data_IF_921664388986
#
_entry.id   IF_921664388986
#
_cell.length_a   1.000
_cell.length_b   1.000
_cell.length_c   1.000
_cell.angle_alpha   90.00
_cell.angle_beta   90.00
_cell.angle_gamma   90.00
#
_symmetry.space_group_name_H-M   'P 1'
#
loop_
_entity.id
_entity.type
_entity.pdbx_description
1 polymer ?
#
# COMPACT_ATOMS: atom_id res chain seq x y z
N UNK A 1 6.07 3.70 -54.90
CA UNK A 1 5.09 3.54 -54.19
C UNK A 1 5.49 3.70 -52.66
N UNK A 2 4.80 4.95 -52.39
CA UNK A 2 5.26 4.98 -50.78
C UNK A 2 3.86 4.60 -49.93
N UNK A 3 4.58 3.83 -48.84
CA UNK A 3 3.76 2.57 -47.60
C UNK A 3 3.01 3.32 -46.85
N UNK A 4 2.21 4.44 -47.19
CA UNK A 4 1.65 5.02 -46.07
C UNK A 4 0.60 4.00 -45.31
N UNK A 5 1.00 2.84 -44.75
CA UNK A 5 0.56 2.21 -43.63
C UNK A 5 -0.13 3.58 -42.73
N UNK A 6 -1.52 3.88 -42.77
CA UNK A 6 -2.47 4.79 -41.87
C UNK A 6 -2.35 4.11 -40.56
N UNK A 7 -1.09 4.53 -39.49
CA UNK A 7 -1.18 4.65 -38.23
C UNK A 7 -2.46 4.18 -37.40
N UNK A 8 -2.53 3.09 -36.78
CA UNK A 8 -3.01 2.11 -36.37
C UNK A 8 -4.09 3.29 -35.36
N UNK A 9 -5.48 4.20 -36.06
CA UNK A 9 -5.91 4.62 -34.76
C UNK A 9 -5.72 4.38 -33.24
N UNK A 10 -5.71 2.86 -32.84
CA UNK A 10 -6.05 2.83 -32.02
C UNK A 10 -4.04 2.89 -30.78
N UNK A 11 -3.41 2.79 -31.88
CA UNK A 11 -2.23 2.82 -31.37
C UNK A 11 -1.92 4.59 -31.43
N UNK A 12 -2.14 5.31 -31.57
CA UNK A 12 -2.57 6.77 -31.96
C UNK A 12 -2.78 7.53 -30.77
N UNK A 13 -3.79 6.82 -29.90
CA UNK A 13 -5.06 7.54 -28.60
C UNK A 13 -3.45 7.01 -27.94
N UNK A 14 -3.05 5.59 -27.89
CA UNK A 14 -2.36 5.02 -26.42
C UNK A 14 -1.35 5.79 -26.52
N UNK A 15 -0.59 6.61 -27.47
CA UNK A 15 0.61 7.53 -27.39
C UNK A 15 0.18 8.80 -27.21
N UNK A 16 -0.52 9.08 -27.59
CA UNK A 16 -0.90 10.57 -27.21
C UNK A 16 -1.30 10.44 -25.81
N UNK A 17 -1.92 9.33 -25.02
CA UNK A 17 -2.69 9.47 -23.84
C UNK A 17 -0.92 9.22 -22.59
N UNK A 18 -0.14 8.12 -23.29
CA UNK A 18 1.14 8.11 -22.56
C UNK A 18 1.82 9.20 -22.56
N UNK A 19 2.29 10.08 -23.80
CA UNK A 19 2.84 11.28 -24.36
C UNK A 19 2.18 12.59 -23.10
N UNK A 20 1.27 12.48 -23.11
CA UNK A 20 0.30 13.67 -22.11
C UNK A 20 0.34 13.18 -20.93
N UNK A 21 0.41 12.35 -20.69
CA UNK A 21 0.58 12.00 -18.69
C UNK A 21 1.87 11.92 -18.86
N UNK A 22 2.99 11.87 -19.78
CA UNK A 22 4.67 12.18 -19.39
C UNK A 22 4.72 13.91 -19.17
N UNK A 23 4.05 14.80 -20.10
CA UNK A 23 4.03 15.78 -19.88
C UNK A 23 3.21 16.34 -18.53
N UNK A 24 2.44 15.51 -17.98
CA UNK A 24 1.75 15.86 -16.98
C UNK A 24 0.47 16.77 -17.20
N UNK A 25 -0.18 16.19 -18.68
CA UNK A 25 -1.33 17.01 -19.17
C UNK A 25 -2.56 15.98 -18.82
N UNK A 26 -2.86 15.53 -17.41
CA UNK A 26 -4.01 14.78 -16.97
C UNK A 26 -5.52 14.63 -17.26
N UNK A 27 -5.93 15.74 -17.70
CA UNK A 27 -6.85 15.87 -18.79
C UNK A 27 -6.69 15.55 -20.04
N UNK A 28 -5.68 15.73 -20.85
CA UNK A 28 -5.68 15.12 -22.53
C UNK A 28 -5.59 13.62 -21.67
N UNK A 29 -4.31 13.27 -21.38
CA UNK A 29 -4.16 11.89 -20.74
C UNK A 29 -5.37 10.97 -20.42
N UNK A 30 -6.27 11.18 -19.83
CA UNK A 30 -7.37 10.41 -19.29
C UNK A 30 -8.42 10.64 -20.77
N UNK A 31 -8.72 11.96 -21.34
CA UNK A 31 -9.69 11.56 -22.30
C UNK A 31 -8.97 10.85 -23.78
N UNK A 32 -7.91 10.96 -24.20
CA UNK A 32 -7.71 9.86 -24.99
C UNK A 32 -7.24 8.32 -24.56
N UNK A 33 -7.33 8.30 -23.20
CA UNK A 33 -7.53 6.82 -22.82
C UNK A 33 -8.70 6.19 -22.88
N UNK A 34 -9.83 7.13 -22.76
CA UNK A 34 -11.24 6.80 -22.72
C UNK A 34 -11.57 7.07 -24.30
N UNK A 35 -11.08 7.19 -25.28
CA UNK A 35 -11.25 7.12 -26.46
C UNK A 35 -10.90 6.07 -26.84
N UNK A 36 -9.96 5.58 -26.48
CA UNK A 36 -8.30 4.00 -27.28
C UNK A 36 -9.74 3.09 -26.32
N UNK A 37 -9.82 3.49 -24.73
CA UNK A 37 -10.55 2.28 -24.14
C UNK A 37 -12.21 1.89 -24.70
N UNK A 38 -12.94 3.00 -25.39
CA UNK A 38 -13.71 2.31 -25.73
C UNK A 38 -14.22 2.32 -27.25
N UNK A 39 -12.87 2.70 -28.04
CA UNK A 39 -12.51 1.93 -29.29
C UNK A 39 -12.44 0.16 -29.43
N UNK A 40 -11.11 -0.37 -28.30
CA UNK A 40 -10.53 -1.66 -28.01
C UNK A 40 -10.96 -1.97 -27.01
N UNK A 41 -11.69 -2.02 -26.40
CA UNK A 41 -11.51 -2.50 -24.29
C UNK A 41 -10.97 -3.13 -24.06
N UNK A 42 -10.76 -4.56 -25.16
CA UNK A 42 -9.83 -5.87 -25.10
C UNK A 42 -8.75 -5.73 -25.01
N UNK A 43 -7.85 -4.18 -25.87
CA UNK A 43 -6.80 -4.21 -25.79
C UNK A 43 -6.10 -3.49 -24.63
N UNK A 44 -6.77 -2.87 -23.31
CA UNK A 44 -6.70 -2.77 -22.02
C UNK A 44 -6.33 -4.24 -20.92
N UNK A 45 -6.87 -5.69 -21.60
CA UNK A 45 -6.50 -6.22 -20.56
C UNK A 45 -4.46 -6.75 -20.90
N UNK A 46 -4.05 -5.42 -20.01
CA UNK A 46 -2.91 -5.02 -20.55
C UNK A 46 -2.06 -4.89 -19.42
N UNK A 47 -1.59 -5.41 -18.37
CA UNK A 47 -1.59 -4.58 -16.72
C UNK A 47 0.07 -3.76 -16.96
N UNK A 48 0.43 -3.61 -18.13
CA UNK A 48 1.95 -2.79 -18.63
C UNK A 48 1.13 -1.61 -19.05
N UNK A 49 0.48 -1.44 -19.86
CA UNK A 49 -0.51 -0.42 -20.21
C UNK A 49 -1.22 0.47 -19.04
N UNK A 50 -1.49 -0.23 -18.47
CA UNK A 50 -2.14 0.29 -16.79
C UNK A 50 -1.37 0.91 -16.43
N UNK A 51 -0.06 -0.15 -15.84
CA UNK A 51 1.25 0.45 -15.24
C UNK A 51 1.75 2.18 -15.59
N UNK A 52 1.54 1.97 -16.91
CA UNK A 52 2.41 3.36 -17.74
C UNK A 52 1.07 3.88 -18.08
N UNK A 53 -0.18 4.13 -17.17
CA UNK A 53 -1.09 4.69 -17.24
C UNK A 53 -1.25 5.30 -16.16
N UNK A 54 -0.80 4.55 -14.87
CA UNK A 54 -0.84 4.56 -13.21
C UNK A 54 0.17 5.66 -12.94
N UNK A 55 1.72 5.23 -13.57
CA UNK A 55 2.54 5.43 -13.16
C UNK A 55 2.97 7.55 -12.64
N UNK A 56 3.13 7.62 -11.53
CA UNK A 56 3.11 8.80 -11.16
C UNK A 56 4.57 9.65 -11.60
N UNK A 57 4.62 10.78 -11.68
CA UNK A 57 5.91 11.06 -11.80
C UNK A 57 7.28 11.12 -10.48
N UNK A 58 8.33 11.10 -10.88
CA UNK A 58 8.74 11.20 -9.19
C UNK A 58 9.04 12.44 -8.13
N UNK A 59 8.04 13.17 -8.57
CA UNK A 59 7.76 14.44 -7.43
C UNK A 59 6.71 14.99 -8.19
N UNK A 60 6.06 15.54 -7.49
CA UNK A 60 5.49 16.24 -7.84
C UNK A 60 5.43 18.16 -7.75
N UNK A 61 5.02 19.13 -8.64
CA UNK A 61 5.61 20.13 -8.69
C UNK A 61 4.75 21.14 -7.82
N UNK A 62 3.69 21.11 -7.27
CA UNK A 62 2.38 21.45 -6.29
C UNK A 62 1.68 20.42 -5.84
N UNK A 63 0.69 20.88 -5.15
CA UNK A 63 -0.15 20.36 -4.53
C UNK A 63 -1.74 19.95 -5.66
N UNK A 64 -1.54 20.96 -5.74
CA UNK A 64 -2.36 21.11 -7.45
C UNK A 64 -2.30 19.84 -8.02
N UNK A 65 -1.01 19.56 -8.45
CA UNK A 65 -0.27 18.65 -9.68
C UNK A 65 -0.63 17.16 -8.97
N UNK A 66 -0.54 17.07 -7.77
CA UNK A 66 -0.99 15.96 -7.13
C UNK A 66 -2.26 15.51 -6.84
N UNK A 67 -3.13 16.58 -6.35
CA UNK A 67 -4.96 16.37 -6.74
C UNK A 67 -4.86 15.92 -7.75
N UNK A 68 -4.91 16.34 -9.09
CA UNK A 68 -4.70 16.02 -10.58
C UNK A 68 -4.66 15.10 -10.88
N UNK A 69 -3.51 14.70 -10.67
CA UNK A 69 -3.26 13.24 -10.73
C UNK A 69 -3.73 12.09 -9.98
N UNK A 70 -4.53 12.27 -8.64
CA UNK A 70 -5.50 11.84 -7.93
C UNK A 70 -7.15 11.73 -8.51
N UNK A 71 -7.65 12.78 -9.24
CA UNK A 71 -8.39 12.82 -10.06
C UNK A 71 -8.10 11.98 -11.15
N UNK A 72 -7.29 12.00 -12.06
CA UNK A 72 -6.85 11.27 -13.02
C UNK A 72 -6.57 9.76 -12.49
N UNK A 73 -6.22 9.11 -12.07
CA UNK A 73 -6.05 7.73 -10.84
C UNK A 73 -7.82 7.39 -10.61
N UNK A 74 -8.65 8.13 -10.12
CA UNK A 74 -9.88 7.43 -9.37
C UNK A 74 -11.09 7.63 -10.89
N UNK A 75 -10.10 8.44 -12.06
CA UNK A 75 -11.40 8.70 -13.39
C UNK A 75 -11.14 7.34 -14.44
N UNK A 76 -9.68 6.73 -13.95
CA UNK A 76 -9.34 5.45 -14.92
C UNK A 76 -10.04 4.24 -14.18
N UNK A 77 -10.01 4.17 -12.43
CA UNK A 77 -10.99 3.60 -11.89
C UNK A 77 -12.40 3.13 -12.06
N UNK A 78 -12.89 4.46 -12.25
CA UNK A 78 -14.24 4.56 -12.42
C UNK A 78 -14.56 4.02 -14.12
N UNK A 79 -13.79 4.28 -15.59
CA UNK A 79 -13.63 3.95 -16.61
C UNK A 79 -13.93 2.14 -16.14
N UNK A 80 -12.61 1.94 -15.34
CA UNK A 80 -12.54 0.36 -15.46
C UNK A 80 -13.67 0.06 -14.61
N UNK A 81 -14.33 0.16 -13.49
CA UNK A 81 -15.58 -0.31 -12.55
C UNK A 81 -17.01 -0.04 -13.78
N UNK A 82 -17.10 1.09 -14.23
CA UNK A 82 -17.99 1.22 -15.36
C UNK A 82 -18.46 -0.01 -15.95
N UNK A 83 -17.24 -0.22 -16.98
CA UNK A 83 -16.95 -1.27 -18.17
C UNK A 83 -17.30 -2.64 -17.23
N UNK A 84 -16.51 -2.82 -16.12
CA UNK A 84 -16.89 -4.03 -15.70
C UNK A 84 -18.30 -4.45 -14.57
N UNK A 85 -18.85 -3.18 -14.72
CA UNK A 85 -20.58 -3.46 -14.56
C UNK A 85 -21.05 -3.81 -15.54
N UNK A 86 -21.22 -3.34 -17.07
CA UNK A 86 -21.74 -3.62 -17.85
C UNK A 86 -21.26 -4.24 -19.12
N UNK A 87 -20.12 -5.33 -18.89
CA UNK A 87 -19.35 -6.35 -19.35
C UNK A 87 -20.10 -7.82 -18.80
N UNK A 88 -19.61 -8.79 -20.15
CA UNK A 88 -19.70 -9.99 -19.69
C UNK A 88 -18.87 -10.69 -18.14
N UNK A 89 -19.24 -11.66 -17.23
CA UNK A 89 -18.73 -11.41 -16.02
C UNK A 89 -16.98 -11.68 -16.13
N UNK A 90 -16.46 -12.83 -17.03
CA UNK A 90 -15.34 -13.39 -17.39
C UNK A 90 -14.50 -12.20 -17.90
N UNK A 91 -14.96 -11.23 -19.07
CA UNK A 91 -14.34 -10.15 -18.93
C UNK A 91 -14.16 -9.08 -18.34
N UNK A 92 -15.31 -8.69 -17.92
CA UNK A 92 -15.20 -7.72 -16.26
C UNK A 92 -14.04 -8.40 -14.73
N UNK A 93 -13.95 -9.72 -15.28
CA UNK A 93 -13.07 -10.51 -14.12
C UNK A 93 -11.09 -10.29 -14.60
N UNK A 94 -11.50 -10.38 -15.65
CA UNK A 94 -9.85 -10.15 -16.58
C UNK A 94 -9.46 -8.95 -16.61
N UNK A 95 -10.33 -7.94 -16.85
CA UNK A 95 -9.75 -6.40 -17.18
C UNK A 95 -9.44 -5.95 -15.55
N UNK A 96 -10.60 -6.37 -14.61
CA UNK A 96 -10.39 -5.79 -13.66
C UNK A 96 -8.75 -6.50 -12.70
N UNK A 97 -8.58 -7.29 -13.02
CA UNK A 97 -7.65 -8.10 -12.93
C UNK A 97 -6.05 -7.43 -13.39
N UNK A 98 -5.97 -7.10 -14.89
CA UNK A 98 -5.31 -6.71 -15.36
C UNK A 98 -4.88 -5.37 -15.09
N UNK A 99 -6.25 -4.60 -14.56
CA UNK A 99 -5.71 -3.12 -14.15
C UNK A 99 -5.17 -2.87 -12.77
N UNK A 100 -5.57 -3.74 -11.96
CA UNK A 100 -5.15 -4.04 -10.54
C UNK A 100 -3.55 -4.49 -10.55
N UNK A 101 -3.23 -5.55 -11.20
CA UNK A 101 -1.73 -5.81 -11.64
C UNK A 101 -1.30 -4.71 -12.41
N UNK A 102 -1.32 -3.72 -12.98
CA UNK A 102 -0.54 -2.68 -13.45
C UNK A 102 -0.67 -1.37 -12.61
N UNK A 103 -1.69 -1.09 -11.82
CA UNK A 103 -2.02 0.01 -10.88
C UNK A 103 -1.13 -0.23 -9.66
N UNK A 104 -0.49 1.28 -9.35
CA UNK A 104 0.38 1.64 -8.12
C UNK A 104 -0.38 2.96 -7.39
N UNK A 105 -0.34 2.69 -6.38
CA UNK A 105 -1.50 3.56 -5.31
C UNK A 105 -0.62 4.25 -4.08
N UNK A 106 0.86 4.04 -4.34
CA UNK A 106 1.75 4.71 -3.33
C UNK A 106 1.76 6.20 -3.30
N UNK A 107 1.55 6.62 -4.21
CA UNK A 107 1.20 8.25 -4.93
C UNK A 107 0.07 8.58 -4.38
N UNK A 108 -1.24 7.96 -4.35
CA UNK A 108 -2.21 8.68 -4.06
C UNK A 108 -2.91 8.86 -2.71
N UNK A 109 -1.57 8.66 -1.77
CA UNK A 109 -1.51 9.00 -0.13
C UNK A 109 -0.67 10.29 -0.44
N UNK A 110 -1.04 11.02 0.76
CA UNK A 110 -0.15 12.12 1.25
C UNK A 110 -0.76 13.70 0.18
N UNK A 111 -2.04 13.61 0.59
CA UNK A 111 -2.82 14.92 -0.12
C UNK A 111 -3.74 14.75 1.12
N UNK A 112 -4.56 15.86 0.91
CA UNK A 112 -5.72 16.63 2.24
C UNK A 112 -7.15 16.08 1.51
N UNK A 113 -7.34 15.26 0.62
CA UNK A 113 -8.38 15.01 -0.21
C UNK A 113 -8.70 13.57 0.87
N UNK A 114 -10.21 13.26 0.99
CA UNK A 114 -10.99 12.42 1.59
C UNK A 114 -10.65 11.11 0.47
N UNK A 115 -9.79 9.89 1.09
CA UNK A 115 -9.53 9.02 0.24
C UNK A 115 -10.87 7.75 0.84
N UNK A 116 -12.01 8.23 1.06
CA UNK A 116 -12.52 6.81 1.44
C UNK A 116 -13.70 6.54 0.26
N UNK A 117 -13.70 7.36 -0.58
CA UNK A 117 -14.84 6.84 -1.68
C UNK A 117 -13.86 6.32 -2.84
N UNK A 118 -12.09 7.21 -3.44
CA UNK A 118 -11.52 6.82 -4.07
C UNK A 118 -11.13 4.87 -3.62
N UNK A 119 -10.83 4.63 -2.32
CA UNK A 119 -10.48 3.61 -1.92
C UNK A 119 -11.66 2.27 -1.87
N UNK A 120 -13.08 3.04 -2.27
CA UNK A 120 -14.30 1.86 -2.27
C UNK A 120 -14.58 1.67 -3.92
N UNK A 121 -13.64 2.80 -4.20
CA UNK A 121 -13.83 2.30 -5.88
C UNK A 121 -13.13 0.85 -6.03
N UNK A 122 -11.70 1.21 -5.42
CA UNK A 122 -10.13 0.34 -5.22
C UNK A 122 -11.13 -1.18 -5.20
N UNK A 123 -11.72 -1.45 -4.27
CA UNK A 123 -12.68 -2.15 -3.40
C UNK A 123 -13.62 -2.70 -4.62
N UNK A 124 -14.07 -2.41 -5.43
CA UNK A 124 -15.01 -2.37 -5.88
C UNK A 124 -14.53 -3.50 -7.58
N UNK A 125 -13.17 -2.96 -7.86
CA UNK A 125 -12.48 -3.41 -8.39
C UNK A 125 -11.71 -4.91 -7.81
N UNK A 126 -11.63 -5.02 -6.75
CA UNK A 126 -11.01 -5.99 -5.83
C UNK A 126 -12.26 -7.29 -5.83
N UNK A 127 -13.26 -6.48 -6.03
CA UNK A 127 -14.51 -7.61 -6.32
C UNK A 127 -15.12 -8.00 -7.56
N UNK A 128 -14.43 -7.00 -8.53
CA UNK A 128 -14.44 -8.05 -9.98
C UNK A 128 -13.88 -9.00 -10.20
N UNK A 129 -12.42 -8.82 -9.77
CA UNK A 129 -11.40 -9.17 -10.30
C UNK A 129 -11.29 -10.78 -9.70
N UNK A 130 -11.74 -10.44 -8.18
CA UNK A 130 -12.02 -11.96 -7.40
C UNK A 130 -13.82 -12.84 -7.74
N UNK A 131 -14.30 -12.30 -9.03
CA UNK A 131 -15.76 -12.72 -9.21
C UNK A 131 -15.71 -14.56 -9.51
N UNK A 132 -14.51 -14.40 -10.17
CA UNK A 132 -14.44 -15.65 -10.91
C UNK A 132 -13.77 -16.59 -10.12
N UNK A 133 -13.56 -16.18 -8.66
CA UNK A 133 -12.23 -17.02 -8.16
C UNK A 133 -13.00 -18.57 -7.34
N UNK A 134 -12.62 -19.49 -7.59
CA UNK A 134 -12.62 -21.23 -7.09
C UNK A 134 -12.80 -21.05 -5.83
N UNK A 135 -12.58 -19.74 -4.89
CA UNK A 135 -12.49 -20.37 -3.44
C UNK A 135 -13.75 -18.89 -3.36
N UNK A 136 -15.22 -19.13 -2.22
CA UNK A 136 -15.87 -18.05 -1.95
C UNK A 136 -15.21 -17.28 -1.26
N UNK A 137 -15.59 -15.76 -1.46
CA UNK A 137 -14.91 -14.75 -0.78
C UNK A 137 -15.41 -14.53 0.86
N UNK A 138 -16.50 -15.17 0.95
CA UNK A 138 -17.00 -15.49 2.23
C UNK A 138 -16.66 -16.76 3.28
N UNK A 139 -16.95 -16.65 4.15
CA UNK A 139 -16.64 -17.81 5.12
C UNK A 139 -17.08 -17.66 6.55
N UNK A 140 -17.84 -18.80 6.81
CA UNK A 140 -18.33 -18.72 8.46
C UNK A 140 -17.16 -19.81 8.99
N UNK A 141 -16.78 -19.40 9.69
CA UNK A 141 -16.10 -19.81 11.23
C UNK A 141 -16.71 -20.46 12.26
N UNK A 142 -16.59 -21.59 12.33
CA UNK A 142 -17.46 -22.44 13.57
C UNK A 142 -17.50 -21.61 14.77
N UNK A 143 -18.44 -21.29 15.55
CA UNK A 143 -18.88 -20.88 17.06
C UNK A 143 -17.42 -20.92 17.68
N UNK A 144 -16.82 -20.22 18.76
CA UNK A 144 -15.86 -19.83 19.26
C UNK A 144 -14.94 -20.95 19.60
N UNK A 145 -14.09 -20.87 19.70
CA UNK A 145 -12.58 -22.24 20.36
C UNK A 145 -13.53 -22.48 21.56
N UNK A 146 -13.43 -23.79 21.84
CA UNK A 146 -14.01 -24.21 23.18
C UNK A 146 -13.53 -23.48 24.57
N UNK A 147 -14.46 -23.58 25.51
CA UNK A 147 -13.73 -23.35 26.49
C UNK A 147 -12.29 -23.87 26.45
N UNK A 148 -11.33 -23.40 26.66
CA UNK A 148 -9.33 -23.82 27.04
C UNK A 148 -8.73 -23.75 25.86
N UNK A 149 -9.69 -24.10 24.65
CA UNK A 149 -8.22 -24.04 23.64
C UNK A 149 -7.68 -22.49 23.57
N UNK A 150 -6.35 -22.50 23.61
CA UNK A 150 -5.57 -21.51 23.45
C UNK A 150 -6.02 -20.17 22.09
N UNK A 151 -6.48 -18.84 22.55
CA UNK A 151 -6.43 -18.26 20.75
C UNK A 151 -5.58 -18.36 20.36
N UNK A 152 -5.61 -18.28 18.48
CA UNK A 152 -4.54 -18.02 17.50
C UNK A 152 -4.77 -17.04 16.71
N UNK A 153 -3.85 -16.05 16.72
CA UNK A 153 -3.26 -14.89 16.08
C UNK A 153 -2.37 -15.28 15.05
N UNK A 154 -2.97 -15.28 13.69
CA UNK A 154 -2.18 -14.99 12.58
C UNK A 154 -1.13 -13.50 12.00
N UNK A 155 -0.33 -13.48 11.60
CA UNK A 155 0.30 -12.49 11.37
C UNK A 155 0.58 -12.29 9.57
N UNK A 156 0.56 -11.48 8.79
CA UNK A 156 0.65 -11.59 7.28
C UNK A 156 1.63 -10.77 7.14
N UNK A 157 2.63 -11.16 6.34
CA UNK A 157 4.02 -10.21 6.18
C UNK A 157 3.96 -10.48 4.91
N UNK A 158 4.44 -9.77 3.98
CA UNK A 158 4.69 -9.96 2.33
C UNK A 158 6.36 -10.66 2.55
N UNK A 159 7.03 -10.25 3.17
CA UNK A 159 8.43 -10.67 3.68
C UNK A 159 9.41 -10.37 5.17
N UNK A 160 10.17 -11.02 5.66
CA UNK A 160 10.92 -11.65 6.52
C UNK A 160 11.95 -10.15 6.85
N UNK A 161 11.84 -8.95 5.57
CA UNK A 161 12.74 -8.01 6.25
C UNK A 161 12.71 -7.39 7.40
N UNK A 162 13.44 -6.70 7.65
CA UNK A 162 13.24 -5.69 9.05
C UNK A 162 13.15 -3.77 8.45
N UNK A 163 12.17 -3.62 8.20
CA UNK A 163 11.77 -2.69 7.81
C UNK A 163 10.24 -1.46 8.45
N UNK A 164 9.78 -0.26 8.38
CA UNK A 164 9.26 0.56 9.47
C UNK A 164 7.69 -0.30 9.69
N UNK A 165 7.32 -1.43 8.40
CA UNK A 165 5.92 -2.13 8.81
C UNK A 165 5.83 -3.47 9.66
N UNK A 166 6.96 -4.41 9.37
CA UNK A 166 7.38 -5.10 10.14
C UNK A 166 7.66 -4.68 11.30
N UNK A 167 8.77 -3.98 11.57
CA UNK A 167 8.77 -3.34 12.82
C UNK A 167 8.06 -3.22 14.17
N UNK A 168 7.05 -2.15 13.14
CA UNK A 168 5.60 -1.32 13.68
C UNK A 168 5.05 -2.44 14.47
N UNK A 169 4.80 -3.47 14.03
CA UNK A 169 4.10 -4.93 13.90
C UNK A 169 4.83 -6.09 14.82
N UNK A 170 5.95 -5.74 15.43
CA UNK A 170 6.92 -6.54 15.74
C UNK A 170 5.96 -6.58 17.90
N UNK A 171 5.39 -5.38 18.27
CA UNK A 171 4.96 -5.84 19.43
C UNK A 171 3.98 -6.52 19.70
N UNK A 172 3.22 -6.84 18.80
CA UNK A 172 1.75 -7.22 18.77
C UNK A 172 2.43 -8.70 18.94
N UNK A 173 3.29 -9.40 18.52
CA UNK A 173 4.07 -10.83 18.48
C UNK A 173 4.24 -11.24 19.73
N UNK A 174 5.22 -10.34 20.34
CA UNK A 174 5.80 -9.88 21.56
C UNK A 174 4.73 -10.94 22.97
N UNK A 175 3.89 -9.59 22.99
CA UNK A 175 2.65 -8.92 23.69
C UNK A 175 1.59 -10.35 23.75
N UNK A 176 1.51 -10.90 22.88
CA UNK A 176 0.30 -12.09 22.36
C UNK A 176 0.73 -13.36 22.89
N UNK A 177 2.01 -13.57 22.75
CA UNK A 177 2.55 -14.78 22.73
C UNK A 177 3.01 -14.66 24.33
N UNK A 178 3.57 -13.44 25.30
CA UNK A 178 3.31 -13.21 26.31
C UNK A 178 2.22 -13.76 27.06
N UNK A 179 1.12 -13.17 26.96
CA UNK A 179 -0.66 -13.43 27.22
C UNK A 179 -0.40 -14.60 26.87
N UNK A 180 -0.47 -15.69 26.38
CA UNK A 180 -0.71 -17.23 26.27
C UNK A 180 -1.27 -17.23 24.48
N UNK A 181 -1.31 -16.27 23.68
CA UNK A 181 -1.87 -16.14 22.48
C UNK A 181 -1.21 -17.02 21.48
N UNK A 182 -1.15 -18.23 20.53
CA UNK A 182 -0.96 -18.78 19.61
C UNK A 182 -0.60 -17.88 18.61
N UNK A 183 1.30 -17.34 18.16
CA UNK A 183 1.36 -16.60 17.34
C UNK A 183 1.71 -17.55 16.28
N UNK A 184 1.27 -16.99 14.77
CA UNK A 184 1.41 -17.70 13.56
C UNK A 184 1.80 -16.77 12.51
N UNK A 185 2.95 -16.82 11.93
CA UNK A 185 3.56 -15.93 10.73
C UNK A 185 2.85 -16.45 9.51
N UNK A 186 2.42 -15.62 8.77
CA UNK A 186 2.17 -16.17 7.53
C UNK A 186 3.14 -15.27 6.44
N UNK A 187 4.20 -15.53 5.98
CA UNK A 187 5.09 -15.18 4.65
C UNK A 187 4.95 -15.21 3.28
N UNK A 188 4.56 -14.08 2.62
CA UNK A 188 4.43 -14.70 1.13
C UNK A 188 6.08 -14.79 0.55
N UNK A 189 6.72 -14.04 1.01
CA UNK A 189 8.04 -14.27 0.42
C UNK A 189 8.83 -14.81 1.69
N UNK A 190 9.56 -15.68 1.68
CA UNK A 190 10.57 -16.62 3.11
C UNK A 190 11.96 -16.19 3.01
N UNK A 191 12.14 -14.77 2.55
CA UNK A 191 13.21 -14.31 2.20
C UNK A 191 13.43 -13.18 3.21
N UNK A 192 14.67 -12.92 4.38
CA UNK A 192 14.90 -12.28 5.11
C UNK A 192 16.42 -11.96 5.54
N UNK A 193 16.42 -11.11 6.27
CA UNK A 193 17.82 -10.91 6.99
C UNK A 193 17.79 -11.93 8.33
N UNK A 194 18.76 -12.91 8.55
CA UNK A 194 19.12 -13.72 9.44
C UNK A 194 18.80 -13.40 11.10
N UNK A 195 19.62 -12.31 11.44
CA UNK A 195 19.31 -12.17 12.60
C UNK A 195 17.50 -11.61 13.01
N UNK A 196 16.83 -10.99 11.74
CA UNK A 196 15.39 -10.75 11.81
C UNK A 196 14.50 -11.88 12.20
N UNK A 197 14.91 -12.99 11.47
CA UNK A 197 13.94 -14.38 10.85
C UNK A 197 14.80 -15.25 12.75
N UNK A 198 15.93 -14.41 12.95
CA UNK A 198 16.17 -15.45 14.14
C UNK A 198 15.47 -14.41 15.05
N UNK A 199 14.90 -13.36 15.37
CA UNK A 199 14.35 -12.89 16.49
C UNK A 199 12.81 -13.18 16.06
N UNK A 200 12.25 -13.36 14.73
CA UNK A 200 11.12 -13.77 14.66
C UNK A 200 10.40 -15.08 15.12
N UNK A 201 11.99 -16.19 15.01
CA UNK A 201 11.30 -17.37 15.85
C UNK A 201 11.33 -17.52 16.93
N UNK A 202 11.80 -16.59 17.79
CA UNK A 202 11.62 -16.30 19.38
C UNK A 202 10.38 -15.63 19.60
N UNK A 203 9.48 -15.11 18.87
CA UNK A 203 8.37 -14.10 18.88
C UNK A 203 7.34 -15.03 18.71
N UNK A 204 6.96 -15.83 17.86
CA UNK A 204 6.30 -17.07 16.98
C UNK A 204 6.42 -18.13 17.59
N UNK A 205 4.93 -18.68 17.67
CA UNK A 205 4.97 -20.34 17.80
C UNK A 205 5.30 -20.96 16.43
N UNK A 206 4.77 -20.34 15.37
CA UNK A 206 4.93 -21.31 13.93
C UNK A 206 5.42 -19.90 12.59
N UNK A 207 6.25 -20.38 11.36
CA UNK A 207 5.88 -19.66 10.69
C UNK A 207 5.70 -20.21 9.64
N UNK A 208 4.91 -19.81 8.35
CA UNK A 208 4.30 -20.77 7.21
C UNK A 208 4.71 -19.96 6.54
N UNK A 209 5.40 -20.28 5.00
CA UNK A 209 5.00 -19.70 4.06
C UNK A 209 3.47 -20.06 3.12
N UNK A 210 3.32 -18.63 2.83
CA UNK A 210 1.95 -18.54 2.30
C UNK A 210 2.26 -19.54 0.64
N UNK A 211 1.49 -20.25 -0.20
CA UNK A 211 1.59 -20.27 -2.03
C UNK A 211 0.94 -19.05 -2.47
N UNK A 212 1.48 -19.25 -3.33
CA UNK A 212 1.47 -18.36 -4.48
C UNK A 212 0.43 -18.09 -5.49
N UNK A 213 -0.31 -18.90 -4.95
CA UNK A 213 -1.75 -18.65 -5.64
C UNK A 213 -2.82 -18.63 -4.44
N UNK A 214 -3.32 -17.57 -4.60
CA UNK A 214 -4.53 -16.84 -3.79
C UNK A 214 -5.51 -17.59 -3.18
N UNK A 215 -6.02 -18.24 -4.03
CA UNK A 215 -7.22 -19.26 -3.50
C UNK A 215 -6.48 -20.66 -2.92
N UNK A 216 -5.31 -21.18 -2.76
CA UNK A 216 -4.67 -21.44 -2.22
C UNK A 216 -4.28 -21.26 -0.81
N UNK A 217 -3.76 -20.05 -0.81
CA UNK A 217 -3.44 -19.48 0.50
C UNK A 217 -4.71 -19.11 1.24
N UNK A 218 -6.13 -19.12 0.52
CA UNK A 218 -7.04 -18.50 1.44
C UNK A 218 -7.78 -19.86 2.15
N UNK A 219 -7.70 -21.33 1.25
CA UNK A 219 -7.47 -22.48 1.76
C UNK A 219 -7.05 -22.74 2.85
N UNK A 220 -5.45 -22.34 2.97
CA UNK A 220 -4.22 -22.88 4.20
C UNK A 220 -5.02 -21.64 5.46
N UNK A 221 -5.30 -21.08 5.06
CA UNK A 221 -5.55 -19.94 5.81
C UNK A 221 -6.90 -20.51 7.09
N UNK A 222 -7.82 -20.31 6.26
CA UNK A 222 -9.00 -21.34 6.98
C UNK A 222 -9.05 -22.48 7.25
N UNK A 223 -7.77 -23.33 7.16
CA UNK A 223 -7.31 -24.74 7.90
C UNK A 223 -7.18 -24.46 8.84
N UNK A 224 -6.28 -23.38 8.86
CA UNK A 224 -5.76 -22.62 10.69
C UNK A 224 -6.45 -21.88 11.42
N UNK A 225 -7.98 -21.79 11.30
CA UNK A 225 -8.89 -21.59 12.30
C UNK A 225 -8.50 -20.60 12.79
N UNK A 226 -8.20 -19.16 12.63
CA UNK A 226 -7.67 -17.97 13.09
C UNK A 226 -8.72 -17.45 14.18
N UNK A 227 -8.51 -16.88 15.13
CA UNK A 227 -9.07 -15.91 15.55
C UNK A 227 -9.25 -14.25 15.14
N UNK A 228 -8.21 -14.07 15.08
CA UNK A 228 -7.18 -12.85 14.75
C UNK A 228 -6.51 -13.26 13.12
N UNK A 229 -6.62 -12.63 12.41
CA UNK A 229 -5.51 -11.97 11.47
C UNK A 229 -5.10 -10.46 11.42
N UNK A 230 -3.84 -10.65 11.76
CA UNK A 230 -3.34 -9.00 11.19
C UNK A 230 -2.38 -9.36 10.63
N UNK A 231 -2.51 -7.98 8.89
CA UNK A 231 -1.89 -7.71 8.16
C UNK A 231 -1.08 -6.48 8.54
N UNK A 232 0.31 -6.86 8.50
CA UNK A 232 1.31 -6.31 9.05
C UNK A 232 2.32 -5.51 7.85
N UNK A 233 1.31 -5.47 6.84
CA UNK A 233 2.37 -4.48 6.03
C UNK A 233 1.01 -3.69 5.49
N UNK A 234 1.32 -2.79 4.57
CA UNK A 234 0.57 -2.22 3.73
C UNK A 234 0.00 -2.94 2.71
N UNK A 235 -1.35 -2.68 2.86
CA UNK A 235 -2.27 -3.52 2.11
C UNK A 235 -3.32 -2.91 0.88
N UNK A 236 -2.77 -1.44 0.98
CA UNK A 236 -3.59 -0.33 0.51
C UNK A 236 -2.86 -0.02 -1.07
N UNK A 237 -1.44 0.33 -0.79
CA UNK A 237 -0.34 0.76 -1.67
C UNK A 237 0.12 0.14 -3.24
N UNK A 238 -0.47 -1.30 -2.95
CA UNK A 238 -0.30 -1.47 -4.43
C UNK A 238 -0.73 -2.85 -4.02
N UNK A 239 -1.61 -3.52 -5.04
CA UNK A 239 -2.48 -4.91 -4.91
C UNK A 239 -1.86 -6.62 -5.26
N UNK A 240 -0.71 -6.47 -3.97
CA UNK A 240 0.10 -7.46 -3.35
C UNK A 240 -0.91 -8.34 -2.94
N UNK A 241 -0.01 -9.66 -2.75
CA UNK A 241 -1.07 -11.10 -2.28
C UNK A 241 -1.87 -10.54 -1.18
N UNK A 242 -0.91 -10.06 0.09
CA UNK A 242 -2.15 -9.46 0.93
C UNK A 242 -3.30 -8.70 0.95
N UNK A 243 -3.15 -7.66 0.06
CA UNK A 243 -4.33 -7.10 -0.67
C UNK A 243 -5.08 -8.07 -0.96
N UNK A 244 -5.15 -9.15 -2.04
CA UNK A 244 -6.30 -9.94 -2.17
C UNK A 244 -6.60 -10.80 -0.99
N UNK A 245 -5.46 -11.17 -0.34
CA UNK A 245 -6.28 -12.44 0.72
C UNK A 245 -7.18 -10.98 1.81
N UNK A 246 -7.01 -10.09 1.60
CA UNK A 246 -8.16 -8.96 2.76
C UNK A 246 -9.14 -8.68 1.97
N UNK A 247 -9.63 -9.57 0.96
CA UNK A 247 -10.99 -9.62 0.46
C UNK A 247 -11.24 -10.73 0.52
N UNK A 248 -10.97 -11.76 0.91
CA UNK A 248 -11.70 -12.97 1.91
C UNK A 248 -11.57 -12.85 2.92
N UNK A 249 -12.31 -13.58 3.69
CA UNK A 249 -12.76 -13.92 5.12
C UNK A 249 -12.06 -15.07 5.36
N UNK A 250 -10.33 -15.29 5.63
CA UNK A 250 -9.81 -15.56 6.39
C UNK A 250 -9.48 -15.97 8.22
N UNK A 251 -10.34 -15.27 8.63
CA UNK A 251 -10.22 -15.40 10.01
C UNK A 251 -11.53 -14.92 10.74
N UNK A 252 -11.84 -15.04 12.12
CA UNK A 252 -12.84 -15.03 12.61
C UNK A 252 -13.29 -13.27 13.28
N UNK A 253 -11.78 -12.66 13.09
CA UNK A 253 -11.63 -11.14 12.97
C UNK A 253 -10.32 -10.47 12.12
N UNK A 254 -10.73 -9.98 10.99
CA UNK A 254 -9.62 -9.24 10.38
C UNK A 254 -9.05 -8.05 11.13
N UNK A 255 -7.86 -7.98 11.14
CA UNK A 255 -7.73 -6.54 11.37
C UNK A 255 -6.51 -5.84 10.41
N UNK A 256 -6.21 -4.46 10.54
CA UNK A 256 -5.24 -3.84 10.17
C UNK A 256 -4.60 -3.13 11.26
N UNK A 257 -3.68 -2.26 10.53
CA UNK A 257 -3.11 -0.85 11.75
C UNK A 257 -2.30 0.23 11.31
N UNK A 258 -1.63 0.45 11.81
CA UNK A 258 -0.93 1.84 11.14
C UNK A 258 0.05 1.74 9.88
N UNK A 259 0.52 0.55 9.50
CA UNK A 259 0.65 -0.43 8.36
C UNK A 259 0.13 0.09 7.76
N UNK A 260 -1.11 0.12 7.41
CA UNK A 260 -1.80 0.38 6.17
C UNK A 260 -2.30 1.66 6.85
N UNK A 261 -1.90 2.34 5.54
CA UNK A 261 -2.13 4.25 5.83
C UNK A 261 -3.52 4.94 5.70
N UNK A 262 -4.62 3.86 4.88
CA UNK A 262 -5.79 4.51 4.53
C UNK A 262 -6.60 3.36 4.52
N UNK A 263 -7.90 3.93 3.97
CA UNK A 263 -9.20 2.70 4.58
C UNK A 263 -8.86 1.49 3.23
N UNK A 264 -9.17 0.26 3.82
CA UNK A 264 -8.73 -0.69 3.08
C UNK A 264 -9.96 -0.60 1.57
N UNK A 265 -11.16 -0.32 2.64
CA UNK A 265 -12.72 -0.51 1.63
C UNK A 265 -12.63 -1.66 1.63
N UNK A 266 -12.30 -3.17 2.47
CA UNK A 266 -12.48 -4.54 2.29
C UNK A 266 -14.04 -4.70 2.95
N UNK A 267 -14.92 -5.21 2.23
CA UNK A 267 -16.22 -6.05 3.36
C UNK A 267 -15.55 -7.11 4.32
N UNK A 268 -14.36 -7.40 4.37
CA UNK A 268 -14.06 -8.48 5.25
C UNK A 268 -12.80 -7.93 5.91
N UNK A 269 -12.69 -6.43 6.30
CA UNK A 269 -12.04 -6.31 7.00
C UNK A 269 -12.84 -5.97 8.38
N UNK A 270 -12.24 -6.11 9.54
CA UNK A 270 -13.58 -5.76 10.26
C UNK A 270 -13.05 -4.32 11.36
N UNK A 271 -11.48 -4.72 11.52
CA UNK A 271 -10.84 -3.36 12.75
C UNK A 271 -9.67 -2.65 11.93
N UNK A 272 -9.68 -1.57 11.75
CA UNK A 272 -8.43 -0.27 12.04
C UNK A 272 -8.05 -0.06 13.25
N UNK A 273 -6.86 -0.55 13.62
CA UNK A 273 -5.98 -0.06 15.09
C UNK A 273 -5.44 1.06 14.67
N UNK A 274 -5.48 2.38 15.20
CA UNK A 274 -5.60 3.64 14.80
C UNK A 274 -5.05 4.22 16.23
N UNK A 275 -4.55 5.27 16.23
CA UNK A 275 -4.82 6.63 17.92
C UNK A 275 -5.64 7.37 18.27
N UNK A 276 -5.59 7.71 19.25
CA UNK A 276 -6.51 8.81 20.16
C UNK A 276 -6.52 9.64 19.49
N UNK A 277 -5.50 10.26 19.41
CA UNK A 277 -5.05 11.63 18.35
C UNK A 277 -5.50 11.94 17.23
N UNK A 278 -5.77 10.92 16.16
CA UNK A 278 -6.59 11.06 15.33
C UNK A 278 -8.09 10.84 15.43
N UNK A 279 -8.28 9.90 16.12
CA UNK A 279 -9.79 9.44 16.48
C UNK A 279 -10.49 11.23 16.82
N UNK A 280 -9.67 11.91 17.62
CA UNK A 280 -9.69 13.28 18.39
C UNK A 280 -10.02 14.46 17.07
N UNK A 281 -9.22 14.41 15.49
CA UNK A 281 -9.04 15.20 14.83
C UNK A 281 -10.32 14.91 13.61
N UNK A 282 -11.23 13.80 14.16
CA UNK A 282 -12.47 13.18 12.98
C UNK A 282 -11.40 12.28 12.23
N UNK A 283 -10.25 11.50 11.90
CA UNK A 283 -9.98 11.00 11.09
C UNK A 283 -10.45 9.54 11.29
N UNK A 284 -11.04 9.24 12.33
CA UNK A 284 -12.07 7.64 12.21
C UNK A 284 -13.07 7.44 11.58
N UNK A 285 -13.35 8.64 10.91
CA UNK A 285 -14.69 8.81 10.23
C UNK A 285 -14.24 8.24 8.58
N UNK A 286 -12.71 8.20 8.36
CA UNK A 286 -12.42 8.16 7.00
C UNK A 286 -12.17 6.42 6.93
N UNK A 287 -12.93 6.10 8.02
CA UNK A 287 -12.03 4.16 8.12
C UNK A 287 -13.40 3.66 7.51
N UNK A 288 -13.62 2.63 6.92
CA UNK A 288 -14.94 1.89 6.37
C UNK A 288 -14.74 0.28 7.72
N UNK A 289 -13.90 -0.06 7.95
CA UNK A 289 -13.76 -0.69 9.29
C UNK A 289 -13.78 -0.09 10.56
N UNK A 290 -14.07 -0.76 11.62
CA UNK A 290 -14.34 -0.05 12.85
C UNK A 290 -12.96 0.87 13.66
N UNK A 291 -13.10 1.48 13.32
CA UNK A 291 -11.52 2.29 13.94
C UNK A 291 -11.61 2.13 15.75
N UNK A 292 -10.41 1.66 16.30
CA UNK A 292 -10.42 1.38 17.10
C UNK A 292 -8.84 1.85 17.92
N UNK A 293 -9.03 3.12 18.47
CA UNK A 293 -8.65 4.45 18.91
C UNK A 293 -7.81 3.66 20.12
N UNK A 294 -5.91 3.53 19.83
CA UNK A 294 -5.16 3.43 20.85
C UNK A 294 -4.32 4.59 21.28
N UNK A 295 -4.41 4.22 22.92
CA UNK A 295 -3.19 5.95 23.12
C UNK A 295 -2.23 5.97 22.74
N UNK A 296 -1.86 7.74 22.53
CA UNK A 296 -0.86 7.91 21.86
C UNK A 296 0.69 7.37 21.71
N UNK A 297 1.29 6.74 20.84
CA UNK A 297 1.39 6.95 19.85
C UNK A 297 0.44 6.15 19.05
N UNK A 298 -0.01 5.03 19.83
CA UNK A 298 -0.96 4.29 19.12
C UNK A 298 0.01 3.25 18.01
N UNK A 299 0.85 3.16 18.26
CA UNK A 299 2.22 1.95 17.99
C UNK A 299 3.50 2.18 18.45
N UNK A 300 4.14 1.23 18.11
CA UNK A 300 5.18 0.94 18.79
C UNK A 300 6.53 0.01 18.03
N UNK A 301 7.42 0.38 17.34
CA UNK A 301 8.88 0.20 17.18
C UNK A 301 9.03 -0.78 17.71
N UNK A 302 9.86 -2.01 17.18
CA UNK A 302 10.83 -2.82 17.63
C UNK A 302 12.07 -3.07 16.78
N UNK A 303 13.40 -3.01 17.41
CA UNK A 303 14.44 -3.08 16.49
C UNK A 303 15.18 -4.58 16.61
N UNK A 304 14.93 -5.22 16.66
CA UNK A 304 15.86 -6.27 17.28
C UNK A 304 16.98 -6.56 16.07
N UNK A 305 17.36 -5.96 15.39
CA UNK A 305 18.76 -6.46 14.91
C UNK A 305 19.68 -5.14 14.86
N UNK A 306 18.83 -4.13 15.17
CA UNK A 306 19.52 -2.60 15.06
C UNK A 306 20.36 -2.42 16.20
N UNK A 307 21.66 -2.61 16.20
CA UNK A 307 23.05 -2.15 17.00
C UNK A 307 22.98 -0.59 16.45
N UNK A 308 22.79 0.34 17.69
CA UNK A 308 23.08 1.90 17.18
C UNK A 308 24.72 1.69 16.69
N UNK A 309 24.60 2.86 15.63
CA UNK A 309 25.83 2.91 14.93
C UNK A 309 26.68 2.87 15.52
N UNK A 310 27.96 2.67 15.52
CA UNK A 310 29.14 3.06 16.61
C UNK A 310 29.62 4.14 16.23
N UNK A 311 29.57 4.37 14.86
CA UNK A 311 29.90 6.05 14.41
C UNK A 311 29.07 6.89 14.66
N UNK A 312 29.15 7.70 15.61
CA UNK A 312 28.91 9.28 16.09
C UNK A 312 29.44 9.82 14.63
N UNK A 313 28.53 10.55 13.52
CA UNK A 313 29.08 11.17 12.64
C UNK A 313 29.03 12.76 13.28
N UNK A 314 30.18 13.38 13.51
CA UNK A 314 30.92 14.42 13.99
C UNK A 314 30.22 15.67 12.96
N UNK A 315 29.77 16.89 13.74
CA UNK A 315 29.68 18.05 13.05
C UNK A 315 31.00 18.29 12.02
N UNK A 316 32.17 18.09 12.09
CA UNK A 316 32.62 19.01 12.08
C UNK A 316 33.22 17.61 10.36
N UNK A 317 32.79 16.48 10.09
CA UNK A 317 32.85 15.50 9.33
C UNK A 317 32.06 15.82 8.03
N UNK A 318 30.92 16.85 8.51
CA UNK A 318 29.50 17.31 8.06
C UNK A 318 30.32 18.27 7.35
N UNK A 319 31.10 19.16 7.30
CA UNK A 319 31.83 20.58 7.39
C UNK A 319 30.94 21.78 8.21
N UNK A 320 30.40 21.49 9.39
CA UNK A 320 29.42 21.98 10.28
C UNK A 320 30.37 22.79 11.25
N UNK A 321 30.29 24.32 11.97
CA UNK A 321 30.48 24.84 13.11
C UNK A 321 29.84 24.18 13.91
N UNK A 322 30.40 24.19 15.37
CA UNK A 322 30.05 23.72 16.60
C UNK A 322 28.20 24.00 16.73
N UNK A 323 28.22 25.53 16.69
CA UNK A 323 27.11 26.09 16.83
C UNK A 323 26.00 26.26 15.47
N UNK A 324 26.59 25.37 14.18
CA UNK A 324 25.48 25.52 13.30
C UNK A 324 23.99 24.67 14.01
N UNK A 325 22.97 25.54 13.31
CA UNK A 325 21.61 25.01 13.13
C UNK A 325 21.75 23.80 12.44
N UNK A 326 21.47 22.34 12.49
CA UNK A 326 21.14 21.45 11.99
C UNK A 326 19.91 20.79 11.97
N UNK A 327 19.48 21.42 10.55
CA UNK A 327 17.53 20.97 10.36
C UNK A 327 17.76 19.48 9.90
N UNK A 328 16.76 18.87 10.38
CA UNK A 328 16.86 17.12 9.35
C UNK A 328 15.66 16.97 9.05
N UNK A 329 15.71 15.97 7.64
CA UNK A 329 14.78 15.44 7.07
C UNK A 329 14.91 14.03 7.26
N UNK A 330 14.48 13.12 7.62
CA UNK A 330 14.46 11.78 7.10
C UNK A 330 13.06 11.14 6.29
N UNK A 331 12.48 12.14 5.69
CA UNK A 331 10.81 11.97 4.94
C UNK A 331 11.46 11.11 3.81
N UNK A 332 11.13 10.25 3.10
CA UNK A 332 10.84 9.51 1.54
C UNK A 332 10.37 10.34 0.98
N UNK A 333 11.43 10.86 -0.16
CA UNK A 333 10.99 11.77 -1.58
C UNK A 333 9.60 11.70 -2.39
N UNK A 334 8.73 10.84 -2.15
CA UNK A 334 7.64 10.64 -2.14
C UNK A 334 6.68 11.54 -0.95
N UNK A 335 7.53 11.89 0.09
CA UNK A 335 6.65 12.84 0.72
C UNK A 335 7.01 14.40 0.68
N UNK A 336 7.69 14.51 -0.30
CA UNK A 336 8.52 15.84 -0.46
C UNK A 336 7.65 16.70 -1.54
N UNK A 337 6.75 17.08 -0.92
CA UNK A 337 5.93 18.30 -2.21
C UNK A 337 6.64 19.48 -2.39
N UNK A 338 6.38 20.35 -3.11
CA UNK A 338 6.88 21.40 -3.35
C UNK A 338 6.94 22.33 -2.46
N UNK A 339 5.30 22.73 -1.76
CA UNK A 339 5.10 23.28 -0.72
C UNK A 339 5.81 23.15 0.75
N UNK A 340 5.67 21.87 0.66
CA UNK A 340 6.98 21.97 1.79
C UNK A 340 8.36 22.11 1.67
N UNK A 341 9.24 22.19 0.23
CA UNK A 341 10.29 22.75 0.05
C UNK A 341 10.77 23.65 0.29
N UNK A 342 9.40 24.62 0.37
CA UNK A 342 9.36 26.31 -0.05
C UNK A 342 9.25 26.55 1.63
N UNK A 343 8.17 25.56 1.84
CA UNK A 343 8.85 26.28 3.84
C UNK A 343 10.35 25.86 4.50
N UNK A 344 10.72 25.01 3.42
CA UNK A 344 12.35 24.53 4.09
C UNK A 344 13.07 25.85 3.56
N UNK A 345 12.62 26.14 2.64
CA UNK A 345 13.52 27.51 1.94
C UNK A 345 13.00 28.75 2.59
N UNK A 346 12.04 28.85 2.84
CA UNK A 346 11.72 30.06 3.82
C UNK A 346 12.67 30.11 5.14
N UNK A 347 12.38 28.98 6.20
CA UNK A 347 13.00 28.77 7.09
C UNK A 347 14.96 29.04 6.96
N UNK A 348 15.47 28.22 5.74
CA UNK A 348 16.51 28.95 5.80
C UNK A 348 17.10 30.25 4.95
N UNK A 349 16.31 30.76 4.81
CA UNK A 349 16.32 32.20 3.91
C UNK A 349 16.38 33.33 5.53
N UNK A 350 15.33 32.79 6.61
CA UNK A 350 15.18 33.29 8.15
C UNK A 350 16.50 33.00 8.81
N UNK A 351 16.90 31.90 8.41
CA UNK A 351 18.18 31.14 9.30
C UNK A 351 19.02 30.82 8.18
N UNK A 352 19.83 32.09 8.11
CA UNK A 352 21.20 32.04 7.17
C UNK A 352 22.49 30.82 7.75
N UNK A 353 22.28 30.96 8.48
CA UNK A 353 23.67 29.83 9.07
C UNK A 353 22.67 28.83 9.62
N UNK A 354 21.49 28.29 9.52
CA UNK A 354 21.36 26.40 9.37
C UNK A 354 21.54 25.79 8.74
N UNK A 355 21.83 24.76 8.44
CA UNK A 355 21.80 23.86 7.74
C UNK A 355 20.80 22.52 7.28
N UNK A 356 20.28 22.27 6.34
CA UNK A 356 19.31 21.07 6.24
C UNK A 356 19.90 19.91 5.51
N UNK A 357 20.04 18.80 6.43
CA UNK A 357 20.56 17.28 6.26
C UNK A 357 19.20 16.60 5.82
N UNK A 358 19.55 16.35 4.56
CA UNK A 358 18.40 14.97 4.09
C UNK A 358 18.88 13.32 3.86
N UNK A 359 18.36 12.64 4.42
CA UNK A 359 19.06 11.43 4.69
C UNK A 359 19.00 10.39 3.38
N UNK A 360 19.30 9.80 2.92
CA UNK A 360 19.63 8.88 1.55
C UNK A 360 17.90 8.01 1.61
N UNK A 361 17.45 8.36 0.45
CA UNK A 361 15.94 7.86 0.94
C UNK A 361 16.30 6.51 0.51
N UNK A 362 15.79 5.41 1.56
CA UNK A 362 15.73 3.85 1.13
C UNK A 362 15.91 3.36 -0.25
N UNK A 363 16.71 2.87 -0.82
CA UNK A 363 16.37 2.21 -1.94
C UNK A 363 14.99 1.62 -2.58
N UNK A 364 14.64 1.13 -1.33
CA UNK A 364 13.42 0.17 -1.98
C UNK A 364 12.11 1.19 -2.17
N UNK A 365 11.90 2.25 -1.75
CA UNK A 365 11.25 3.49 -2.25
C UNK A 365 11.54 4.33 -3.64
N UNK A 366 12.70 4.59 -3.86
CA UNK A 366 12.91 5.07 -4.48
C UNK A 366 13.70 4.57 -6.05
N UNK A 367 13.63 3.43 -6.54
CA UNK A 367 14.71 2.80 -7.45
C UNK A 367 13.66 1.83 -8.00
N UNK A 368 12.63 2.62 -9.08
CA UNK A 368 12.05 2.01 -10.40
C UNK A 368 13.66 2.52 -10.93
N UNK A 369 14.01 0.67 -11.24
CA UNK A 369 15.59 0.90 -12.15
C UNK A 369 15.33 1.59 -12.74
N UNK A 370 16.75 2.70 -13.29
CA UNK A 370 17.02 2.99 -14.61
C UNK A 370 17.24 2.06 -15.61
#
# INVERSE_FOLDING_TARGET
MPSDAAANPLQQLVDVALGARSRRDYPTALAATQKAFHLAPRAFLNAKLWGLLFNAPPWFETAAEHDDYLALADSLMALVETACGAAEPRFAADLAAQFLHGAQFRHTVHNDLLLTGFMGRRAALFGYALSQSAVPRSHVFATPVANGARPRLGIIFKHMQQDPETTSVLPFFQHAKAAGIEVILFVVEARGHQAFVDHLKTVCNKIVQLPTSVPDAVRMLRQEDLDIVLFGNDITAKPSVPAYLSFYRIARRMCCCVSTLVTTASPQMDVYFGCDYYAARGCASEFTEQFVALPDPGFAFLFPSRQMPAEVLDRAALGLAPDTLLLTSGANHTKLHADLVDVWIDILRRLPQARLLLYPFPPHFGAAGV
#
